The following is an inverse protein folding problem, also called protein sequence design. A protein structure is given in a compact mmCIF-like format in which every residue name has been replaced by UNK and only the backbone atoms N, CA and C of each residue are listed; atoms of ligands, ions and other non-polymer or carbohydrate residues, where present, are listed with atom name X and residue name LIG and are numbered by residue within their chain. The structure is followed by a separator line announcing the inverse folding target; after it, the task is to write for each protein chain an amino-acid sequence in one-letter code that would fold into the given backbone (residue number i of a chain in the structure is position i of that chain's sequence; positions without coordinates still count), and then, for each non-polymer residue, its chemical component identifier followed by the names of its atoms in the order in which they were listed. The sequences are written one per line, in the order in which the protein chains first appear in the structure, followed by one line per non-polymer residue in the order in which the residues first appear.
data_IF_208674429835
#
_entry.id   IF_208674429835
#
_cell.length_a   1.000
_cell.length_b   1.000
_cell.length_c   1.000
_cell.angle_alpha   90.00
_cell.angle_beta   90.00
_cell.angle_gamma   90.00
#
_symmetry.space_group_name_H-M   'P 1'
#
loop_
_entity.id
_entity.type
_entity.pdbx_description
1 polymer ?
#
# COMPACT_ATOMS: atom_id res chain seq x y z
N UNK A 1 19.47 3.41 39.74
CA UNK A 1 18.15 2.10 38.70
C UNK A 1 18.28 0.72 39.68
N UNK A 2 17.17 0.54 40.71
CA UNK A 2 17.03 -0.76 41.56
C UNK A 2 17.01 -1.95 40.05
N UNK A 3 17.65 -2.93 40.21
CA UNK A 3 17.73 -3.91 38.62
C UNK A 3 16.29 -4.64 38.59
N UNK A 4 15.42 -4.61 39.61
CA UNK A 4 13.80 -4.77 39.54
C UNK A 4 13.31 -4.20 38.27
N UNK A 5 13.54 -2.48 38.18
CA UNK A 5 13.09 -1.51 37.45
C UNK A 5 13.43 -1.66 36.47
N UNK A 6 14.40 -2.16 35.80
CA UNK A 6 15.45 -1.91 34.73
C UNK A 6 14.68 -3.52 33.35
N UNK A 7 14.29 -4.48 34.68
CA UNK A 7 13.70 -5.45 33.87
C UNK A 7 12.19 -4.98 33.81
N UNK A 8 11.55 -4.72 34.56
CA UNK A 8 9.89 -4.28 34.08
C UNK A 8 10.06 -2.72 33.53
N UNK A 9 10.70 -2.01 32.98
CA UNK A 9 11.17 -1.34 31.88
C UNK A 9 11.21 -2.07 30.63
N UNK A 10 11.88 -3.33 30.40
CA UNK A 10 12.50 -3.95 29.54
C UNK A 10 11.54 -4.77 29.20
N UNK A 11 10.29 -5.37 29.96
CA UNK A 11 9.18 -6.19 29.92
C UNK A 11 8.30 -5.13 29.53
N UNK A 12 8.14 -3.97 29.76
CA UNK A 12 7.29 -2.93 29.13
C UNK A 12 7.70 -2.60 27.59
N UNK A 13 9.05 -1.98 27.32
CA UNK A 13 9.38 -2.19 25.66
C UNK A 13 9.60 -3.27 25.39
N UNK A 14 9.42 -4.35 25.16
CA UNK A 14 9.18 -5.61 24.73
C UNK A 14 7.17 -5.98 24.25
N UNK A 15 6.63 -5.18 24.48
CA UNK A 15 5.39 -4.79 24.48
C UNK A 15 4.75 -3.56 23.70
N UNK A 16 5.15 -2.75 23.96
CA UNK A 16 5.11 -1.58 23.30
C UNK A 16 5.05 -1.18 21.75
N UNK A 17 4.66 -1.38 20.83
CA UNK A 17 4.51 -0.84 19.44
C UNK A 17 5.41 0.28 18.89
N UNK A 18 6.25 0.83 19.76
CA UNK A 18 7.30 1.57 19.75
C UNK A 18 8.56 1.24 19.76
N UNK A 19 9.39 1.26 18.14
CA UNK A 19 10.55 1.44 18.04
C UNK A 19 11.61 2.05 18.62
N UNK A 20 12.60 1.74 19.67
CA UNK A 20 13.43 2.53 20.30
C UNK A 20 14.62 2.19 20.46
N UNK A 21 15.57 3.05 19.84
CA UNK A 21 16.75 2.92 19.88
C UNK A 21 17.91 3.96 20.82
N UNK A 22 18.86 3.75 21.48
CA UNK A 22 19.94 5.08 22.17
C UNK A 22 20.97 4.50 21.31
N UNK A 23 21.88 5.63 20.57
CA UNK A 23 22.68 5.73 20.38
C UNK A 23 23.80 6.69 20.78
N UNK A 24 24.93 6.35 20.64
CA UNK A 24 26.23 7.46 21.18
C UNK A 24 26.73 8.21 20.23
N UNK A 25 26.57 9.66 20.20
CA UNK A 25 26.64 10.76 19.48
C UNK A 25 27.62 11.07 18.86
N UNK A 26 28.84 10.80 19.49
CA UNK A 26 30.35 10.71 18.76
C UNK A 26 30.70 9.44 17.48
N UNK A 27 30.24 8.25 18.29
CA UNK A 27 30.57 7.32 17.45
C UNK A 27 28.83 6.73 16.52
N UNK A 28 27.89 7.06 16.90
CA UNK A 28 26.58 6.57 16.57
C UNK A 28 26.48 5.10 16.41
N UNK A 29 26.77 4.45 17.67
CA UNK A 29 27.14 2.90 17.80
C UNK A 29 25.65 3.06 18.60
N UNK A 30 25.21 1.72 18.34
CA UNK A 30 23.91 1.66 19.31
C UNK A 30 24.37 0.72 20.37
N UNK A 31 23.99 1.64 21.60
CA UNK A 31 23.79 1.08 22.84
C UNK A 31 22.38 0.52 23.05
N UNK A 32 21.94 0.69 22.61
CA UNK A 32 20.11 -0.04 23.08
C UNK A 32 19.67 -0.12 22.22
N UNK A 33 18.76 -1.36 21.39
CA UNK A 33 17.77 -1.34 20.78
C UNK A 33 16.73 -1.89 21.00
N UNK A 34 15.74 -1.96 21.02
CA UNK A 34 13.94 -2.93 21.81
C UNK A 34 13.80 -3.66 20.40
N UNK A 35 13.08 -5.19 20.68
CA UNK A 35 12.65 -5.89 19.87
C UNK A 35 12.12 -5.25 18.46
N UNK A 36 11.14 -4.23 18.93
CA UNK A 36 10.42 -3.48 17.94
C UNK A 36 10.97 -3.11 16.98
N UNK A 37 11.82 -2.58 17.43
CA UNK A 37 12.66 -1.14 16.25
C UNK A 37 13.60 -2.18 15.53
N UNK A 38 13.88 -3.53 15.89
CA UNK A 38 14.93 -4.56 15.18
C UNK A 38 14.02 -5.01 13.83
N UNK A 39 12.70 -5.27 14.22
CA UNK A 39 11.39 -5.74 13.22
C UNK A 39 11.67 -4.49 12.24
N UNK A 40 11.74 -3.48 11.99
CA UNK A 40 12.01 -2.78 11.13
C UNK A 40 13.30 -3.03 9.89
N UNK A 41 14.71 -2.95 10.55
CA UNK A 41 15.53 -3.74 9.98
C UNK A 41 15.50 -5.08 9.16
N UNK A 42 16.00 -4.74 7.82
CA UNK A 42 15.91 -5.90 7.00
C UNK A 42 17.09 -7.09 7.46
N UNK A 43 16.72 -8.44 6.90
CA UNK A 43 18.05 -9.67 7.38
C UNK A 43 19.42 -9.57 6.96
N UNK A 44 20.45 -9.55 7.82
CA UNK A 44 19.99 -11.04 9.30
C UNK A 44 19.88 -9.24 10.16
N UNK A 45 19.47 -8.73 10.29
CA UNK A 45 19.87 -7.33 11.83
C UNK A 45 18.83 -7.84 12.36
N UNK A 46 17.27 -8.16 11.74
CA UNK A 46 16.11 -8.10 12.88
C UNK A 46 16.16 -9.18 13.57
N UNK A 47 17.18 -10.55 13.58
CA UNK A 47 17.09 -11.28 14.40
C UNK A 47 18.31 -11.10 15.34
N UNK A 48 19.37 -10.41 15.04
CA UNK A 48 20.97 -10.17 15.24
C UNK A 48 21.16 -8.95 16.39
N UNK A 49 22.02 -9.38 17.39
CA UNK A 49 22.63 -8.45 18.45
C UNK A 49 23.10 -7.13 17.45
N UNK A 50 22.50 -6.03 17.65
CA UNK A 50 22.72 -4.97 16.46
C UNK A 50 23.74 -4.27 17.92
N UNK A 51 23.84 -4.08 18.98
CA UNK A 51 24.28 -3.39 20.00
C UNK A 51 25.58 -3.28 19.52
N UNK A 52 26.32 -1.83 20.03
CA UNK A 52 27.64 -1.93 19.75
C UNK A 52 27.96 -2.14 18.20
N UNK A 53 27.46 -2.43 17.38
CA UNK A 53 27.60 -1.44 16.18
C UNK A 53 27.19 -0.08 15.97
N UNK A 54 27.63 0.10 14.25
CA UNK A 54 27.64 1.27 13.73
C UNK A 54 26.09 1.61 13.62
N UNK A 55 25.22 2.40 13.09
CA UNK A 55 24.44 2.61 12.70
C UNK A 55 24.34 2.44 10.98
N UNK A 56 25.32 3.09 10.34
CA UNK A 56 25.80 2.92 8.93
C UNK A 56 26.42 1.39 8.64
N UNK A 57 26.47 0.13 9.39
CA UNK A 57 26.52 -1.56 9.45
C UNK A 57 25.44 -1.83 9.22
N UNK A 58 24.00 -1.16 10.29
CA UNK A 58 22.91 -1.77 10.06
C UNK A 58 21.57 -1.08 9.02
N UNK A 59 21.99 0.34 8.88
CA UNK A 59 21.03 0.50 8.21
C UNK A 59 21.23 0.39 6.54
N UNK A 60 20.33 -0.14 5.90
CA UNK A 60 20.23 0.25 4.41
C UNK A 60 20.53 1.47 3.49
N UNK A 61 22.01 1.52 3.08
CA UNK A 61 22.35 2.85 2.41
C UNK A 61 21.32 3.87 2.19
N UNK A 62 20.51 3.75 1.49
CA UNK A 62 19.56 4.46 0.74
C UNK A 62 18.62 5.42 2.54
N UNK A 63 18.75 4.37 3.69
CA UNK A 63 18.34 5.07 4.91
C UNK A 63 19.45 5.87 5.36
N UNK A 64 20.45 5.47 5.19
CA UNK A 64 21.92 6.08 5.99
C UNK A 64 21.81 7.33 5.18
N UNK A 65 22.11 7.59 3.95
CA UNK A 65 22.24 8.76 3.25
C UNK A 65 21.48 9.89 3.72
N UNK A 66 19.85 9.97 4.43
CA UNK A 66 19.04 10.07 4.95
C UNK A 66 19.42 10.50 6.39
N UNK A 67 19.82 9.44 7.32
CA UNK A 67 19.72 9.37 8.63
C UNK A 67 20.78 9.67 9.01
N UNK A 68 22.17 9.58 8.49
CA UNK A 68 23.25 10.09 9.13
C UNK A 68 23.15 11.56 9.03
N UNK A 69 22.91 12.56 8.04
CA UNK A 69 23.38 13.69 8.27
C UNK A 69 22.38 14.51 9.79
N UNK A 70 20.78 13.82 9.85
CA UNK A 70 20.25 14.11 10.48
C UNK A 70 20.22 14.11 12.13
N UNK A 71 21.13 12.73 12.67
CA UNK A 71 21.36 12.11 14.10
C UNK A 71 22.62 13.16 14.20
N UNK A 72 23.62 13.26 13.09
CA UNK A 72 24.85 14.49 13.46
C UNK A 72 24.36 15.69 13.53
N UNK A 73 22.93 16.25 12.94
CA UNK A 73 23.06 16.95 13.35
C UNK A 73 22.13 17.46 14.36
N UNK A 74 21.37 16.67 15.23
CA UNK A 74 21.18 17.00 16.37
C UNK A 74 21.42 16.44 17.59
N UNK A 75 23.20 15.37 17.27
CA UNK A 75 24.17 15.30 18.59
C UNK A 75 24.84 16.73 18.28
N UNK A 76 24.91 17.66 16.90
CA UNK A 76 25.64 18.87 17.43
C UNK A 76 24.82 20.13 17.78
N UNK A 77 23.77 19.91 17.53
CA UNK A 77 23.10 21.54 17.39
C UNK A 77 22.12 20.83 18.89
N UNK A 78 21.56 19.92 19.53
CA UNK A 78 21.02 19.94 20.68
C UNK A 78 19.65 19.76 20.36
N UNK A 79 19.12 19.87 19.34
CA UNK A 79 18.19 19.76 18.60
C UNK A 79 16.99 19.31 18.28
N UNK A 80 15.89 18.31 19.02
CA UNK A 80 14.81 17.50 18.75
C UNK A 80 14.74 17.38 17.27
N UNK A 81 14.63 16.40 16.58
CA UNK A 81 14.10 16.39 15.48
C UNK A 81 12.86 15.65 15.39
N UNK A 82 11.70 15.82 14.60
CA UNK A 82 10.55 15.14 14.54
C UNK A 82 10.19 14.97 12.91
N UNK A 83 9.77 13.90 12.46
CA UNK A 83 8.83 13.47 11.29
C UNK A 83 8.13 12.64 11.40
N UNK A 84 6.70 13.53 11.00
CA UNK A 84 5.98 12.64 10.56
C UNK A 84 5.39 11.90 9.33
N UNK A 85 4.77 10.63 9.49
CA UNK A 85 4.08 10.52 8.14
C UNK A 85 5.08 10.18 6.94
N UNK A 86 6.28 9.56 7.23
CA UNK A 86 7.64 9.09 6.57
C UNK A 86 7.00 8.25 5.37
N UNK A 87 7.02 8.26 4.35
CA UNK A 87 6.55 6.93 3.92
C UNK A 87 7.98 6.23 3.78
N UNK A 88 7.93 4.94 3.76
CA UNK A 88 9.22 3.97 3.74
C UNK A 88 8.42 2.93 2.69
N UNK A 89 9.55 2.46 1.45
CA UNK A 89 8.52 1.77 0.55
C UNK A 89 9.79 0.60 0.35
N UNK A 90 10.66 0.07 0.85
CA UNK A 90 11.36 -0.73 1.09
C UNK A 90 11.59 -1.59 0.96
N UNK A 91 10.39 -3.15 1.75
CA UNK A 91 9.88 -4.00 1.39
C UNK A 91 8.61 -4.16 0.71
N UNK A 92 8.54 -3.57 -0.27
CA UNK A 92 6.83 -3.61 -1.01
C UNK A 92 6.14 -4.76 -1.10
N UNK A 93 6.79 -5.97 -1.22
CA UNK A 93 6.59 -7.09 -1.76
C UNK A 93 6.22 -8.25 -0.60
N UNK A 94 6.40 -7.33 0.82
CA UNK A 94 5.79 -8.74 2.03
C UNK A 94 4.57 -7.15 2.70
N UNK A 95 5.11 -5.83 3.00
CA UNK A 95 4.52 -4.94 3.71
C UNK A 95 3.67 -3.78 3.58
N UNK A 96 4.17 -3.56 1.68
CA UNK A 96 3.90 -2.90 0.84
C UNK A 96 4.31 -1.10 1.56
N UNK A 97 3.75 -0.11 1.19
CA UNK A 97 4.07 1.38 1.78
C UNK A 97 3.31 1.33 3.01
N UNK A 98 5.04 1.37 3.72
CA UNK A 98 5.12 1.82 5.32
C UNK A 98 4.47 3.26 5.88
N UNK A 99 4.05 3.93 6.75
CA UNK A 99 4.64 5.33 7.10
C UNK A 99 4.87 5.26 8.07
N UNK A 100 5.77 5.89 8.66
CA UNK A 100 6.53 6.12 10.22
C UNK A 100 6.54 7.18 10.76
N UNK A 101 6.38 7.33 11.74
CA UNK A 101 6.70 8.57 12.64
C UNK A 101 8.00 8.43 13.88
N UNK A 102 9.15 9.63 13.39
CA UNK A 102 10.46 9.44 13.75
C UNK A 102 10.71 10.57 14.20
N UNK A 103 10.92 10.41 16.01
CA UNK A 103 11.97 11.38 16.42
C UNK A 103 12.92 11.32 17.08
N UNK A 104 13.97 11.99 17.10
CA UNK A 104 15.87 11.87 17.19
C UNK A 104 15.81 12.99 18.28
N UNK A 105 16.13 12.85 19.80
CA UNK A 105 16.05 13.25 20.99
C UNK A 105 17.46 13.37 21.69
N UNK A 106 18.29 14.66 22.11
CA UNK A 106 19.61 14.14 22.86
C UNK A 106 18.99 13.44 23.90
N UNK A 107 19.66 12.30 24.66
CA UNK A 107 19.40 12.05 25.99
C UNK A 107 20.18 12.91 27.20
N UNK A 108 19.16 13.54 27.94
CA UNK A 108 19.78 14.35 28.79
C UNK A 108 19.85 13.66 30.09
N UNK A 109 20.15 12.43 29.96
CA UNK A 109 20.61 11.05 31.46
C UNK A 109 21.72 12.02 31.57
N UNK A 110 21.28 13.20 33.18
CA UNK A 110 22.26 13.45 34.06
C UNK A 110 22.32 12.20 34.51
N UNK A 111 23.64 11.65 34.74
CA UNK A 111 24.00 10.52 35.43
C UNK A 111 24.22 11.32 37.16
N UNK A 112 24.05 10.91 37.92
CA UNK A 112 24.13 12.17 39.32
C UNK A 112 25.11 13.24 39.53
N UNK A 113 24.94 14.05 39.94
CA UNK A 113 25.20 15.12 41.08
C UNK A 113 26.37 14.46 41.61
N UNK A 114 27.95 14.25 40.89
CA UNK A 114 29.21 14.09 41.68
C UNK A 114 30.39 14.17 40.92
N UNK A 115 30.23 13.47 39.51
CA UNK A 115 31.11 13.56 38.58
C UNK A 115 31.78 15.37 37.84
N UNK A 116 32.38 15.69 38.19
CA UNK A 116 33.60 16.71 37.77
C UNK A 116 32.81 16.81 36.14
N UNK A 117 32.47 17.89 35.42
CA UNK A 117 32.04 17.81 34.23
C UNK A 117 33.25 17.96 33.30
N UNK A 118 33.64 16.53 32.97
CA UNK A 118 34.68 15.84 31.47
C UNK A 118 34.64 16.78 30.70
N UNK A 119 34.96 17.60 29.70
CA UNK A 119 34.66 18.23 28.61
C UNK A 119 34.17 17.66 27.44
N UNK A 120 33.94 16.41 27.34
CA UNK A 120 33.76 15.77 26.23
C UNK A 120 32.47 14.64 26.17
N UNK A 121 31.73 14.83 27.05
CA UNK A 121 30.11 13.79 26.99
C UNK A 121 29.07 14.52 26.14
N UNK A 122 29.21 14.59 24.85
CA UNK A 122 28.46 14.90 24.15
C UNK A 122 26.91 13.32 24.85
N UNK A 123 25.37 14.31 24.79
CA UNK A 123 24.58 13.20 25.25
C UNK A 123 24.08 12.37 24.25
N UNK A 124 24.18 10.94 24.68
CA UNK A 124 23.24 10.17 23.56
C UNK A 124 22.38 10.85 23.09
N UNK A 125 22.13 9.62 21.83
CA UNK A 125 20.86 10.25 21.22
C UNK A 125 19.68 9.17 21.56
N UNK A 126 18.76 9.44 21.90
CA UNK A 126 17.03 8.72 21.58
C UNK A 126 16.69 8.42 20.40
N UNK A 127 16.63 7.71 20.13
CA UNK A 127 15.88 7.49 18.23
C UNK A 127 14.47 6.88 18.75
N UNK A 128 13.18 7.25 18.62
CA UNK A 128 11.79 6.09 18.39
C UNK A 128 11.33 6.79 16.90
N UNK A 129 11.08 5.56 16.94
CA UNK A 129 10.26 5.38 15.64
C UNK A 129 8.72 4.23 16.02
N UNK A 130 8.13 4.75 15.02
CA UNK A 130 6.56 4.11 15.45
C UNK A 130 5.67 4.10 13.93
N UNK A 131 4.97 3.24 13.62
CA UNK A 131 4.68 2.61 12.50
C UNK A 131 3.47 2.95 12.56
N UNK A 132 2.50 4.30 12.05
CA UNK A 132 1.95 4.62 12.01
C UNK A 132 0.54 4.44 10.58
N UNK A 133 1.01 3.48 9.94
CA UNK A 133 0.64 2.61 8.77
C UNK A 133 -0.92 2.74 8.71
N UNK A 134 -1.76 2.22 9.74
CA UNK A 134 -2.84 2.10 9.73
C UNK A 134 -3.28 3.52 10.10
N UNK A 135 -3.14 4.17 10.88
CA UNK A 135 -3.36 5.20 11.22
C UNK A 135 -3.75 6.49 9.69
N UNK A 136 -2.47 6.63 8.49
CA UNK A 136 -2.02 6.93 7.97
C UNK A 136 -3.10 6.83 6.50
N UNK A 137 -3.29 5.15 6.39
CA UNK A 137 -4.44 4.62 5.77
C UNK A 137 -6.37 4.86 5.83
N UNK A 138 -5.78 4.97 7.30
CA UNK A 138 -7.95 4.98 7.45
C UNK A 138 -7.73 6.91 7.17
N UNK A 139 -6.84 7.58 7.29
CA UNK A 139 -7.30 9.01 7.10
C UNK A 139 -7.16 9.31 5.61
N UNK A 140 -6.47 8.56 4.63
CA UNK A 140 -6.36 8.33 3.44
C UNK A 140 -7.80 7.29 2.68
N UNK A 141 -8.19 7.13 3.71
CA UNK A 141 -9.59 6.23 2.91
C UNK A 141 -10.66 6.69 3.06
N UNK A 142 -10.31 7.53 4.41
CA UNK A 142 -11.99 8.64 4.74
C UNK A 142 -11.19 9.82 3.52
N UNK A 143 -10.40 10.45 3.55
CA UNK A 143 -10.09 11.50 2.47
C UNK A 143 -10.04 11.06 0.89
N UNK A 144 -9.99 9.61 0.63
CA UNK A 144 -10.63 9.14 -0.94
C UNK A 144 -12.17 9.43 -0.96
N UNK A 145 -12.71 8.93 0.08
CA UNK A 145 -14.32 8.39 0.42
C UNK A 145 -14.82 9.92 -0.42
N UNK A 146 -14.54 10.89 0.75
CA UNK A 146 -14.69 12.54 0.44
C UNK A 146 -15.06 13.12 -0.64
N UNK A 147 -13.27 13.12 -1.10
CA UNK A 147 -12.73 13.23 -2.41
C UNK A 147 -13.62 12.55 -3.59
N UNK A 148 -14.14 11.69 -3.55
CA UNK A 148 -14.96 10.94 -4.45
C UNK A 148 -16.34 11.17 -4.37
N UNK A 149 -17.15 11.40 -3.09
CA UNK A 149 -18.26 11.68 -3.19
C UNK A 149 -18.49 13.07 -3.47
N UNK A 150 -17.11 14.28 -2.89
CA UNK A 150 -17.71 15.26 -3.61
C UNK A 150 -17.75 15.34 -5.16
N UNK A 151 -16.58 14.82 -5.84
CA UNK A 151 -16.59 14.81 -7.37
C UNK A 151 -17.68 13.92 -8.06
N UNK A 152 -18.87 13.18 -7.20
CA UNK A 152 -20.23 12.85 -7.78
C UNK A 152 -21.34 13.45 -7.52
N UNK A 153 -20.84 14.20 -6.32
CA UNK A 153 -22.11 15.27 -5.57
C UNK A 153 -22.36 16.77 -6.73
N UNK A 154 -21.08 16.86 -7.32
CA UNK A 154 -20.84 18.13 -7.94
C UNK A 154 -20.96 17.60 -9.81
N UNK A 155 -21.61 18.44 -10.45
CA UNK A 155 -21.70 18.92 -11.70
C UNK A 155 -20.55 17.88 -12.60
N UNK A 156 -19.59 17.21 -12.18
CA UNK A 156 -18.03 16.87 -12.89
C UNK A 156 -18.56 16.21 -14.08
N UNK A 157 -18.17 16.00 -15.04
CA UNK A 157 -18.28 14.92 -16.16
C UNK A 157 -17.39 13.84 -15.23
N UNK A 158 -17.93 12.84 -15.83
CA UNK A 158 -17.53 11.50 -15.17
C UNK A 158 -15.48 10.95 -15.17
N UNK A 159 -15.03 11.82 -16.41
CA UNK A 159 -13.74 11.94 -16.36
C UNK A 159 -13.15 12.60 -14.93
N UNK A 160 -13.63 13.13 -14.68
CA UNK A 160 -13.10 13.95 -13.29
C UNK A 160 -13.23 12.86 -11.92
N UNK A 161 -14.15 12.01 -12.10
CA UNK A 161 -14.71 11.37 -11.00
C UNK A 161 -13.78 10.17 -11.07
N UNK A 162 -13.24 9.05 -12.49
CA UNK A 162 -12.29 8.46 -12.58
C UNK A 162 -10.74 9.07 -12.70
N UNK A 163 -10.67 10.18 -12.54
CA UNK A 163 -9.10 10.82 -12.51
C UNK A 163 -8.46 10.89 -10.27
N UNK A 164 -9.75 11.23 -9.82
CA UNK A 164 -9.90 11.37 -8.40
C UNK A 164 -9.42 9.83 -7.84
N UNK A 165 -10.36 8.63 -8.23
CA UNK A 165 -9.98 7.15 -8.19
C UNK A 165 -8.94 7.11 -8.22
N UNK A 166 -8.34 7.26 -9.63
CA UNK A 166 -6.98 6.90 -10.00
C UNK A 166 -6.01 7.42 -9.06
N UNK A 167 -6.28 8.79 -8.36
CA UNK A 167 -5.25 9.60 -7.36
C UNK A 167 -5.15 8.79 -6.05
N UNK A 168 -6.61 8.59 -5.97
CA UNK A 168 -6.79 7.68 -4.46
C UNK A 168 -5.88 6.45 -4.04
N UNK A 169 -6.35 6.13 -5.38
CA UNK A 169 -5.74 4.31 -5.01
C UNK A 169 -4.21 4.21 -5.58
N UNK A 170 -3.53 5.18 -6.40
CA UNK A 170 -2.40 5.36 -6.17
C UNK A 170 -1.71 5.95 -4.88
N UNK A 171 -1.99 6.76 -3.85
CA UNK A 171 -1.30 7.33 -3.22
C UNK A 171 -1.91 6.39 -1.43
N UNK A 172 -3.09 5.11 -1.82
CA UNK A 172 -3.36 4.15 -0.93
C UNK A 172 -2.50 3.58 -1.15
N UNK A 173 -2.57 2.76 -2.30
CA UNK A 173 -1.53 1.30 -2.30
C UNK A 173 0.18 1.72 -2.82
N UNK A 174 0.17 2.65 -3.53
CA UNK A 174 1.61 3.21 -4.16
C UNK A 174 1.45 2.66 -4.96
N UNK A 175 0.87 2.50 -5.55
CA UNK A 175 0.84 1.66 -7.29
C UNK A 175 1.11 2.92 -8.43
N UNK A 176 2.69 2.86 -8.94
CA UNK A 176 3.05 3.86 -9.91
C UNK A 176 1.99 4.14 -11.10
N UNK A 177 1.13 3.25 -11.40
CA UNK A 177 0.45 3.03 -12.85
C UNK A 177 -0.88 2.00 -12.08
N UNK A 178 -1.60 3.24 -12.83
CA UNK A 178 -3.22 2.43 -12.57
C UNK A 178 -4.11 2.70 -13.58
N UNK A 179 -5.09 1.91 -13.86
CA UNK A 179 -6.42 1.98 -14.72
C UNK A 179 -7.78 2.00 -14.62
N UNK A 180 -8.56 2.42 -14.89
CA UNK A 180 -9.96 1.84 -14.48
C UNK A 180 -10.41 1.47 -16.21
N UNK A 181 -11.40 -0.01 -16.24
CA UNK A 181 -11.92 -0.66 -17.16
C UNK A 181 -13.19 -0.84 -16.51
N UNK A 182 -13.35 -0.78 -18.00
CA UNK A 182 -15.10 -0.78 -18.19
C UNK A 182 -15.45 -1.69 -19.52
N UNK A 183 -16.50 -2.73 -18.83
CA UNK A 183 -16.81 -3.59 -19.43
C UNK A 183 -17.97 -3.58 -20.24
N UNK A 184 -17.76 -3.05 -21.84
CA UNK A 184 -19.02 -2.95 -22.52
C UNK A 184 -20.15 -4.26 -22.21
N UNK A 185 -21.33 -3.43 -22.48
CA UNK A 185 -22.65 -4.17 -22.44
C UNK A 185 -22.33 -5.15 -23.74
N UNK A 186 -23.20 -6.77 -23.74
CA UNK A 186 -22.70 -7.75 -24.88
C UNK A 186 -23.53 -7.01 -26.21
N UNK A 187 -22.62 -6.64 -27.18
CA UNK A 187 -23.30 -6.34 -27.93
C UNK A 187 -23.86 -7.18 -28.96
N UNK A 188 -24.75 -8.25 -28.63
CA UNK A 188 -25.77 -9.22 -29.18
C UNK A 188 -27.19 -8.82 -28.88
N UNK A 189 -27.84 -8.53 -28.10
CA UNK A 189 -28.96 -8.05 -27.72
C UNK A 189 -30.13 -7.32 -28.15
N UNK A 190 -29.82 -5.75 -28.87
CA UNK A 190 -30.43 -5.42 -29.61
C UNK A 190 -31.03 -5.59 -30.68
N UNK A 191 -30.14 -6.24 -31.82
CA UNK A 191 -30.78 -6.76 -32.81
C UNK A 191 -31.02 -7.81 -33.05
N UNK A 192 -31.12 -8.94 -32.16
CA UNK A 192 -31.26 -10.43 -32.45
C UNK A 192 -33.06 -10.50 -32.04
N UNK A 193 -33.35 -9.28 -30.95
CA UNK A 193 -34.29 -9.29 -30.44
C UNK A 193 -35.77 -9.21 -31.58
N UNK A 194 -35.31 -8.20 -32.48
CA UNK A 194 -36.31 -8.05 -33.66
C UNK A 194 -36.92 -9.15 -34.81
N UNK A 195 -35.92 -10.32 -34.42
CA UNK A 195 -36.13 -11.19 -35.63
C UNK A 195 -37.06 -12.68 -34.89
N UNK A 196 -37.08 -13.14 -33.94
CA UNK A 196 -37.95 -14.03 -33.11
C UNK A 196 -37.00 -15.49 -33.08
N UNK A 197 -35.85 -15.33 -33.32
CA UNK A 197 -34.68 -16.23 -33.66
C UNK A 197 -34.01 -16.66 -31.73
N UNK A 198 -34.77 -16.76 -31.25
CA UNK A 198 -34.81 -17.32 -29.63
C UNK A 198 -33.29 -18.65 -29.63
N UNK A 199 -33.51 -19.54 -30.77
CA UNK A 199 -32.83 -20.82 -30.63
C UNK A 199 -30.90 -20.23 -31.02
N UNK A 200 -30.84 -19.33 -31.80
CA UNK A 200 -29.44 -19.47 -32.05
C UNK A 200 -28.64 -18.43 -31.00
N UNK A 201 -29.05 -17.62 -30.29
CA UNK A 201 -28.57 -16.83 -29.43
C UNK A 201 -27.87 -17.81 -27.89
N UNK A 202 -27.84 -18.39 -28.14
CA UNK A 202 -27.24 -19.64 -27.18
C UNK A 202 -25.64 -20.18 -27.29
N UNK A 203 -25.72 -20.03 -28.56
CA UNK A 203 -24.36 -20.47 -28.97
C UNK A 203 -23.13 -19.94 -29.52
N UNK A 204 -23.48 -18.21 -29.05
CA UNK A 204 -22.20 -17.16 -29.14
C UNK A 204 -21.81 -16.69 -27.64
N UNK A 205 -20.51 -17.19 -27.41
CA UNK A 205 -19.84 -16.83 -26.30
C UNK A 205 -19.76 -15.43 -26.44
N UNK A 206 -20.99 -14.81 -25.22
CA UNK A 206 -21.19 -13.79 -25.26
C UNK A 206 -19.40 -12.72 -24.97
N UNK A 207 -18.90 -12.26 -25.96
CA UNK A 207 -17.72 -11.75 -26.07
C UNK A 207 -18.07 -10.13 -25.82
N UNK A 208 -17.65 -10.29 -24.11
CA UNK A 208 -17.49 -8.69 -23.87
C UNK A 208 -16.42 -7.90 -24.19
N UNK A 209 -16.39 -6.67 -24.68
CA UNK A 209 -15.04 -6.14 -24.56
C UNK A 209 -15.36 -4.99 -23.51
N UNK A 210 -13.43 -4.89 -23.57
CA UNK A 210 -13.29 -4.02 -22.67
C UNK A 210 -12.57 -3.14 -22.87
N UNK A 211 -12.91 -1.73 -22.43
CA UNK A 211 -12.41 -0.10 -22.85
C UNK A 211 -11.46 0.32 -21.68
N UNK A 212 -10.57 1.03 -21.52
CA UNK A 212 -9.59 1.51 -20.68
C UNK A 212 -10.66 3.12 -20.45
N UNK A 213 -10.91 3.31 -19.33
CA UNK A 213 -12.27 4.05 -18.77
C UNK A 213 -11.03 5.82 -18.46
N UNK A 214 -10.27 5.26 -17.83
CA UNK A 214 -9.31 6.32 -17.49
C UNK A 214 -7.67 5.17 -17.42
N UNK A 215 -6.95 6.46 -17.38
CA UNK A 215 -5.62 5.66 -17.09
C UNK A 215 -4.56 7.04 -16.69
N UNK A 216 -3.22 6.44 -15.31
CA UNK A 216 -2.49 7.28 -15.04
C UNK A 216 -0.81 5.96 -15.01
N UNK A 217 -0.15 6.84 -15.73
CA UNK A 217 1.05 6.11 -15.70
C UNK A 217 1.50 5.02 -16.50
N UNK A 218 0.26 4.97 -16.92
CA UNK A 218 0.24 3.82 -18.55
C UNK A 218 0.65 4.60 -19.82
N UNK A 219 1.23 3.61 -20.83
CA UNK A 219 1.47 4.39 -21.76
C UNK A 219 0.21 4.69 -22.98
N UNK A 220 0.36 5.72 -24.02
CA UNK A 220 -1.01 6.41 -24.46
C UNK A 220 -1.80 5.63 -25.96
N UNK A 221 -0.26 4.58 -26.06
CA UNK A 221 -0.49 3.42 -26.79
C UNK A 221 -2.15 2.58 -26.02
N UNK A 222 -2.13 2.55 -25.35
CA UNK A 222 -2.95 1.84 -24.50
C UNK A 222 -4.28 2.21 -24.35
N UNK A 223 -4.58 3.71 -24.98
CA UNK A 223 -5.89 4.10 -25.47
C UNK A 223 -6.69 3.17 -26.41
N UNK A 224 -5.71 2.26 -27.13
CA UNK A 224 -6.55 1.62 -28.45
C UNK A 224 -6.58 0.16 -27.67
N UNK A 225 -5.89 -0.18 -26.95
CA UNK A 225 -6.58 -1.58 -26.11
C UNK A 225 -7.77 -1.96 -25.70
N UNK A 226 -8.53 -2.92 -26.31
CA UNK A 226 -9.63 -3.44 -26.20
C UNK A 226 -10.14 -5.16 -26.85
N UNK A 227 -9.38 -5.75 -25.74
CA UNK A 227 -9.20 -6.96 -25.51
C UNK A 227 -10.81 -7.75 -25.15
N UNK A 228 -11.30 -8.97 -25.80
CA UNK A 228 -12.11 -9.51 -25.60
C UNK A 228 -12.19 -10.56 -24.15
N UNK A 229 -12.99 -10.16 -23.48
CA UNK A 229 -13.25 -10.56 -22.23
C UNK A 229 -13.09 -12.74 -22.30
N UNK A 230 -12.02 -13.21 -21.75
CA UNK A 230 -11.30 -14.66 -21.70
C UNK A 230 -10.30 -14.74 -20.73
N UNK A 231 -10.05 -16.56 -20.89
CA UNK A 231 -9.29 -16.59 -19.46
C UNK A 231 -8.19 -16.03 -19.37
N UNK A 232 -7.38 -15.28 -21.07
CA UNK A 232 -6.24 -14.83 -20.60
C UNK A 232 -6.14 -13.06 -20.19
N UNK A 233 -7.39 -12.53 -19.99
CA UNK A 233 -7.31 -11.33 -19.26
C UNK A 233 -7.75 -11.15 -17.82
N UNK A 234 -6.74 -10.27 -17.33
CA UNK A 234 -7.02 -10.76 -15.59
C UNK A 234 -8.27 -10.41 -15.15
N UNK A 235 -9.33 -9.77 -15.92
CA UNK A 235 -10.20 -8.83 -15.97
C UNK A 235 -12.11 -10.40 -15.79
N UNK A 236 -11.04 -11.12 -16.87
CA UNK A 236 -11.70 -12.58 -16.78
C UNK A 236 -11.78 -13.41 -16.09
N UNK A 237 -10.71 -13.20 -15.26
CA UNK A 237 -10.39 -14.02 -14.16
C UNK A 237 -10.97 -13.58 -12.80
N UNK A 238 -10.67 -12.24 -12.45
CA UNK A 238 -11.32 -11.39 -11.50
C UNK A 238 -12.71 -11.46 -11.69
N UNK A 239 -13.57 -11.83 -12.62
CA UNK A 239 -15.03 -11.80 -12.59
C UNK A 239 -15.23 -12.81 -12.62
N UNK A 240 -14.74 -14.30 -12.95
CA UNK A 240 -15.16 -15.50 -12.14
C UNK A 240 -15.11 -16.03 -11.25
N UNK A 241 -13.58 -15.59 -10.40
CA UNK A 241 -13.69 -15.60 -9.00
C UNK A 241 -14.47 -14.21 -8.24
N UNK A 242 -14.90 -13.39 -8.50
CA UNK A 242 -15.64 -12.67 -8.10
C UNK A 242 -14.75 -11.96 -6.76
N UNK A 243 -13.60 -11.48 -6.66
CA UNK A 243 -12.04 -11.53 -5.81
C UNK A 243 -11.04 -10.78 -6.45
N UNK A 244 -10.94 -10.03 -5.46
CA UNK A 244 -9.82 -8.87 -5.51
C UNK A 244 -8.50 -9.55 -6.25
N UNK A 245 -7.49 -9.32 -7.50
CA UNK A 245 -6.38 -10.28 -7.66
C UNK A 245 -5.14 -9.54 -7.54
N UNK A 246 -4.50 -10.06 -6.53
CA UNK A 246 -2.97 -9.79 -6.61
C UNK A 246 -1.90 -10.31 -7.19
N UNK A 247 -0.95 -10.02 -8.48
CA UNK A 247 0.09 -10.43 -8.93
C UNK A 247 1.47 -9.85 -8.78
N UNK A 248 2.33 -10.18 -7.94
CA UNK A 248 3.46 -9.79 -7.35
C UNK A 248 4.31 -9.48 -8.45
N UNK A 249 4.56 -10.44 -9.34
CA UNK A 249 5.14 -10.57 -10.61
C UNK A 249 4.45 -11.05 -11.71
N UNK A 250 4.27 -9.99 -12.69
CA UNK A 250 3.63 -10.40 -13.65
C UNK A 250 4.54 -11.27 -15.12
N UNK A 251 5.68 -11.34 -14.39
CA UNK A 251 6.21 -12.44 -15.14
C UNK A 251 6.27 -13.90 -15.14
N UNK A 252 5.62 -13.83 -13.83
CA UNK A 252 5.00 -15.28 -13.40
C UNK A 252 3.68 -16.15 -13.97
N UNK A 253 3.13 -14.81 -15.01
CA UNK A 253 1.68 -15.15 -15.55
C UNK A 253 1.72 -15.20 -17.10
N UNK A 254 2.38 -15.54 -18.10
CA UNK A 254 3.00 -15.06 -19.40
C UNK A 254 1.52 -15.43 -19.80
N UNK A 255 0.65 -15.79 -19.69
CA UNK A 255 -0.03 -16.31 -20.27
C UNK A 255 -1.61 -15.41 -20.28
N UNK A 256 -1.51 -14.18 -19.64
CA UNK A 256 -2.61 -12.90 -19.07
C UNK A 256 -1.55 -11.88 -19.85
N UNK A 257 -2.61 -11.23 -20.79
CA UNK A 257 -2.64 -10.28 -21.70
C UNK A 257 -3.03 -8.88 -21.16
N UNK A 258 -1.45 -7.66 -20.64
CA UNK A 258 -1.55 -6.82 -20.24
C UNK A 258 -1.46 -5.39 -20.82
N UNK A 259 -2.52 -3.84 -20.91
CA UNK A 259 -1.89 -3.15 -21.69
C UNK A 259 -0.62 -2.91 -21.94
N UNK A 260 -0.23 -1.65 -22.69
CA UNK A 260 1.04 -1.45 -22.74
C UNK A 260 1.58 -0.47 -21.96
N UNK A 261 3.09 -0.87 -21.54
CA UNK A 261 3.28 0.01 -20.01
C UNK A 261 4.90 0.99 -20.46
N UNK A 262 4.92 0.45 -22.04
CA UNK A 262 6.65 1.30 -22.39
C UNK A 262 6.11 2.01 -23.26
N UNK A 263 6.90 3.19 -23.91
CA UNK A 263 7.01 3.93 -25.11
C UNK A 263 6.79 3.23 -26.60
N UNK A 264 7.36 1.79 -26.70
CA UNK A 264 8.09 1.38 -27.68
C UNK A 264 6.49 0.35 -28.14
N UNK A 265 5.70 0.98 -27.23
CA UNK A 265 3.80 -0.18 -27.51
C UNK A 265 4.34 -1.66 -26.78
N UNK A 266 5.01 -2.26 -26.30
CA UNK A 266 5.58 -3.25 -25.89
C UNK A 266 4.83 -3.70 -24.56
N UNK A 267 4.50 -5.03 -23.87
CA UNK A 267 3.92 -4.99 -22.56
C UNK A 267 5.14 -5.34 -22.11
N UNK A 268 5.44 -4.13 -20.86
CA UNK A 268 7.14 -4.96 -20.10
C UNK A 268 7.18 -5.27 -18.82
N UNK A 269 7.31 -6.54 -18.60
CA UNK A 269 7.20 -7.78 -17.70
C UNK A 269 9.21 -7.37 -17.09
N UNK A 270 9.28 -7.49 -15.85
CA UNK A 270 8.37 -8.18 -14.55
C UNK A 270 7.64 -6.43 -13.89
N UNK A 271 7.00 -6.40 -13.29
CA UNK A 271 5.80 -5.66 -12.43
C UNK A 271 4.52 -6.25 -11.76
N UNK A 272 3.82 -5.72 -10.90
CA UNK A 272 2.89 -6.16 -9.79
C UNK A 272 1.78 -5.37 -10.63
N UNK A 273 0.80 -6.05 -10.41
CA UNK A 273 -0.56 -5.82 -10.88
C UNK A 273 -1.65 -5.94 -9.86
N UNK A 274 -2.61 -5.76 -9.32
CA UNK A 274 -3.75 -4.74 -8.31
C UNK A 274 -5.01 -4.80 -9.27
N UNK A 275 -5.66 -6.30 -9.59
CA UNK A 275 -7.53 -6.23 -9.99
C UNK A 275 -8.40 -6.04 -8.87
N UNK A 276 -9.19 -4.70 -9.03
CA UNK A 276 -10.40 -4.73 -7.89
C UNK A 276 -11.48 -4.50 -8.52
N UNK A 277 -12.04 -6.00 -9.00
CA UNK A 277 -13.37 -5.82 -9.41
C UNK A 277 -14.58 -4.51 -9.19
N UNK A 278 -15.30 -3.80 -9.48
CA UNK A 278 -15.90 -2.62 -9.70
C UNK A 278 -17.05 -3.23 -9.97
N UNK A 279 -17.72 -4.04 -9.46
CA UNK A 279 -19.60 -4.18 -10.24
C UNK A 279 -20.60 -3.40 -9.80
N UNK A 280 -21.58 -3.13 -10.71
CA UNK A 280 -22.92 -2.81 -10.61
C UNK A 280 -23.64 -3.65 -9.81
N UNK A 281 -24.60 -3.27 -9.26
CA UNK A 281 -25.31 -4.11 -9.01
C UNK A 281 -26.45 -4.71 -9.70
N UNK A 282 -26.49 -5.38 -10.90
CA UNK A 282 -27.65 -5.98 -11.61
C UNK A 282 -28.34 -6.76 -10.43
N UNK A 283 -29.84 -5.82 -10.66
CA UNK A 283 -30.42 -7.19 -10.04
C UNK A 283 -31.30 -7.98 -11.14
N UNK A 284 -30.69 -9.08 -11.00
CA UNK A 284 -30.34 -10.14 -11.36
C UNK A 284 -32.18 -10.66 -10.99
N UNK A 285 -33.13 -10.49 -12.49
CA UNK A 285 -34.10 -11.34 -11.90
C UNK A 285 -35.22 -10.82 -11.14
N UNK A 286 -36.38 -10.12 -10.77
CA UNK A 286 -37.15 -10.31 -9.80
C UNK A 286 -38.15 -11.53 -10.37
N UNK A 287 -37.96 -13.16 -10.29
CA UNK A 287 -38.66 -13.91 -10.49
C UNK A 287 -39.62 -13.80 -9.97
N UNK A 288 -40.48 -13.47 -10.30
CA UNK A 288 -41.93 -13.62 -10.64
C UNK A 288 -42.18 -14.77 -9.31
N UNK A 289 -42.37 -14.93 -8.49
CA UNK A 289 -42.76 -15.66 -7.41
C UNK A 289 -44.06 -15.90 -7.77
N UNK A 290 -44.76 -16.30 -8.47
CA UNK A 290 -46.30 -17.01 -8.64
C UNK A 290 -46.60 -17.45 -7.89
N UNK A 291 -47.67 -17.29 -7.06
CA UNK A 291 -47.64 -17.21 -5.85
C UNK A 291 -49.06 -18.74 -6.31
N UNK A 292 -49.14 -19.43 -6.63
CA UNK A 292 -49.92 -20.68 -6.78
C UNK A 292 -49.22 -21.88 -6.44
N UNK A 293 -49.52 -22.12 -4.70
CA UNK A 293 -49.72 -23.22 -3.84
C UNK A 293 -49.78 -22.94 -3.28
N UNK A 294 -51.21 -22.83 -1.79
CA UNK A 294 -51.52 -23.22 -1.21
C UNK A 294 -52.99 -23.33 -0.73
N UNK A 295 -53.16 -24.22 -1.38
CA UNK A 295 -54.58 -25.08 -1.05
C UNK A 295 -54.73 -25.27 0.39
N UNK A 296 -55.48 -25.21 1.55
CA UNK A 296 -54.95 -25.82 2.98
C UNK A 296 -55.94 -27.48 2.90
N UNK A 297 -55.07 -27.79 3.19
CA UNK A 297 -55.73 -29.51 3.62
C UNK A 297 -57.10 -29.05 4.90
N UNK A 298 -57.87 -29.19 4.47
CA UNK A 298 -59.26 -29.81 5.52
C UNK A 298 -60.21 -29.91 4.72
#
# INVERSE_FOLDING_TARGET
MEPGQAAQLEHILRHVSVGVAILKSTSLHIRYANPYILAFLDEPWCYQNVVGLRVDEVLPAQICDIALPLLRQVSENGQPVHYTEVPYEGSLETRGRTYWQISIEPSTICEGETSEPTQDQHPDLLVIAEDVTDKVRSRLHLQAIHSIISAIAGPSALHHVLDRILQALQDLVGANRCAVLLIDPPTGTSDMQELGYEEVARTVPETRRVTIAAQKGIHIHSAGWHPLINRRILLGQVMRERKTLVFTDTSTIPNIDLPFLDDDGKSRRPGSVLCVPIFEPYLVGSESITLEDARPAT
#
